data_IF_295089983928
#
_entry.id   IF_295089983928
#
_cell.length_a   1.000
_cell.length_b   1.000
_cell.length_c   1.000
_cell.angle_alpha   90.00
_cell.angle_beta   90.00
_cell.angle_gamma   90.00
#
_symmetry.space_group_name_H-M   'P 1'
#
loop_
_entity.id
_entity.type
_entity.pdbx_description
1 polymer ?
#
# COMPACT_ATOMS: atom_id res chain seq x y z
N UNK A 1 -33.16 40.80 -39.97
CA UNK A 1 -32.26 39.75 -40.28
C UNK A 1 -32.39 38.99 -39.40
N UNK A 2 -32.13 37.28 -39.95
CA UNK A 2 -32.43 35.80 -38.74
C UNK A 2 -30.89 35.60 -38.83
N UNK A 3 -30.15 36.21 -37.39
CA UNK A 3 -28.72 35.00 -37.34
C UNK A 3 -28.77 33.97 -36.62
N UNK A 4 -29.17 32.96 -37.07
CA UNK A 4 -29.28 31.62 -36.09
C UNK A 4 -27.95 31.59 -35.78
N UNK A 5 -27.66 31.52 -34.45
CA UNK A 5 -26.72 31.07 -33.89
C UNK A 5 -26.04 29.57 -33.51
N UNK A 6 -25.99 28.89 -34.19
CA UNK A 6 -25.50 27.46 -34.07
C UNK A 6 -24.62 27.18 -33.04
N UNK A 7 -25.40 26.55 -31.65
CA UNK A 7 -24.41 26.22 -30.19
C UNK A 7 -23.99 25.20 -30.68
N UNK A 8 -21.98 25.18 -30.88
CA UNK A 8 -21.45 23.68 -31.28
C UNK A 8 -21.10 23.32 -29.64
N UNK A 9 -21.64 21.82 -29.29
CA UNK A 9 -21.63 21.52 -27.66
C UNK A 9 -20.12 20.77 -28.11
N UNK A 10 -19.11 21.45 -27.26
CA UNK A 10 -17.70 21.17 -27.13
C UNK A 10 -18.25 19.76 -26.05
N UNK A 11 -17.84 18.57 -26.70
CA UNK A 11 -17.51 17.51 -25.69
C UNK A 11 -16.64 17.59 -24.93
N UNK A 12 -16.15 17.77 -23.47
CA UNK A 12 -15.18 17.99 -22.60
C UNK A 12 -15.11 16.23 -22.96
N UNK A 13 -13.89 15.51 -23.50
CA UNK A 13 -13.68 14.35 -22.66
C UNK A 13 -12.71 14.38 -21.64
N UNK A 14 -13.45 14.24 -20.43
CA UNK A 14 -13.27 14.13 -19.35
C UNK A 14 -12.00 12.61 -19.46
N UNK A 15 -10.34 12.76 -19.39
CA UNK A 15 -9.88 11.82 -19.16
C UNK A 15 -10.16 10.98 -17.62
N UNK A 16 -10.87 9.78 -17.62
CA UNK A 16 -10.43 8.66 -16.80
C UNK A 16 -9.55 8.57 -16.07
N UNK A 17 -9.02 9.61 -14.37
CA UNK A 17 -7.77 8.95 -14.14
C UNK A 17 -8.09 7.75 -13.27
N UNK A 18 -7.31 7.00 -13.98
CA UNK A 18 -6.41 5.44 -13.15
C UNK A 18 -6.15 5.39 -11.44
N UNK A 19 -7.51 5.59 -10.80
CA UNK A 19 -7.13 5.47 -9.40
C UNK A 19 -6.35 4.26 -9.06
N UNK A 20 -4.96 4.83 -8.59
CA UNK A 20 -3.93 4.13 -7.90
C UNK A 20 -4.58 3.16 -6.93
N UNK A 21 -4.82 1.55 -6.66
CA UNK A 21 -5.20 1.45 -5.60
C UNK A 21 -4.78 1.78 -4.57
N UNK A 22 -5.14 2.31 -3.39
CA UNK A 22 -4.64 2.90 -2.42
C UNK A 22 -5.20 1.83 -1.01
N UNK A 23 -4.19 1.51 -0.21
CA UNK A 23 -4.94 0.70 1.05
C UNK A 23 -5.44 1.61 2.11
N UNK A 24 -6.84 1.51 2.05
CA UNK A 24 -7.11 3.04 3.34
C UNK A 24 -6.95 2.46 4.89
N UNK A 25 -5.26 2.09 5.01
CA UNK A 25 -5.02 2.54 6.35
C UNK A 25 -4.94 3.73 7.17
N UNK A 26 -4.78 3.79 8.34
CA UNK A 26 -4.33 5.63 9.47
C UNK A 26 -3.42 6.02 9.43
N UNK A 27 -2.30 5.11 9.12
CA UNK A 27 -1.11 5.23 8.73
C UNK A 27 0.14 4.40 7.88
N UNK A 28 1.55 4.61 7.86
CA UNK A 28 2.49 3.19 7.48
C UNK A 28 2.79 2.64 9.22
N UNK A 29 2.74 1.14 8.66
CA UNK A 29 3.04 -0.02 9.41
C UNK A 29 4.36 -0.43 9.12
N UNK A 30 4.99 -0.80 10.07
CA UNK A 30 6.27 -2.36 9.69
C UNK A 30 7.04 -2.37 10.86
N UNK A 31 8.12 -2.91 10.68
CA UNK A 31 9.14 -2.97 11.81
C UNK A 31 10.20 -1.97 12.03
N UNK A 32 10.86 -2.18 13.07
CA UNK A 32 11.49 -0.97 13.72
C UNK A 32 12.32 -0.59 12.22
N UNK A 33 13.02 -1.67 11.73
CA UNK A 33 13.99 -1.09 10.30
C UNK A 33 13.50 -0.29 9.39
N UNK A 34 12.23 -1.56 8.83
CA UNK A 34 11.38 -0.34 7.81
C UNK A 34 10.77 0.66 8.30
N UNK A 35 10.61 0.89 8.65
CA UNK A 35 9.46 2.08 9.15
C UNK A 35 11.23 3.26 9.32
N UNK A 36 11.70 2.83 9.78
CA UNK A 36 13.55 3.83 9.94
C UNK A 36 13.84 4.25 8.68
N UNK A 37 13.96 3.31 7.35
CA UNK A 37 14.10 3.10 6.37
C UNK A 37 13.23 4.29 5.29
N UNK A 38 12.20 3.92 5.69
CA UNK A 38 10.76 5.39 5.21
C UNK A 38 10.88 6.71 5.76
N UNK A 39 11.60 6.76 6.96
CA UNK A 39 12.12 7.79 7.58
C UNK A 39 13.26 8.27 7.12
N UNK A 40 13.54 7.72 6.04
CA UNK A 40 14.95 8.26 5.68
C UNK A 40 16.34 8.01 6.71
N UNK A 41 16.48 6.95 7.72
CA UNK A 41 17.23 6.34 8.28
C UNK A 41 18.68 5.85 8.11
N UNK A 42 19.57 6.02 7.71
CA UNK A 42 20.60 5.17 7.12
C UNK A 42 21.11 3.80 8.01
N UNK A 43 20.80 2.89 7.28
CA UNK A 43 21.14 1.15 7.87
C UNK A 43 20.95 0.92 9.08
N UNK A 44 19.17 0.42 9.24
CA UNK A 44 19.26 -0.53 10.41
C UNK A 44 19.45 -1.43 10.23
N UNK A 45 19.96 -2.29 10.99
CA UNK A 45 19.93 -3.52 10.94
C UNK A 45 18.87 -4.67 11.42
N UNK A 46 18.35 -5.32 10.51
CA UNK A 46 16.59 -6.07 10.84
C UNK A 46 15.98 -6.14 9.53
N UNK A 47 14.76 -7.01 9.68
CA UNK A 47 14.01 -7.30 8.65
C UNK A 47 13.25 -5.84 8.16
N UNK A 48 13.54 -5.47 7.16
CA UNK A 48 13.00 -4.03 6.31
C UNK A 48 11.39 -4.45 6.08
N UNK A 49 10.73 -4.51 6.57
CA UNK A 49 8.71 -4.48 6.45
C UNK A 49 8.70 -3.37 6.37
N UNK A 50 7.88 -2.53 5.68
CA UNK A 50 7.04 -1.04 5.64
C UNK A 50 5.64 -1.86 4.56
N UNK A 51 4.59 -1.30 5.34
CA UNK A 51 3.04 -1.43 4.82
C UNK A 51 2.87 -0.07 4.71
N UNK A 52 2.36 0.75 3.56
CA UNK A 52 1.80 1.63 3.31
C UNK A 52 0.66 1.64 2.83
N UNK A 53 0.04 3.35 2.11
CA UNK A 53 -1.21 3.14 1.42
C UNK A 53 -1.25 2.86 0.43
N UNK A 54 0.08 2.57 -0.48
CA UNK A 54 0.64 2.55 -1.63
C UNK A 54 1.34 1.38 -2.21
N UNK A 55 2.20 0.71 -1.15
CA UNK A 55 3.06 -0.36 -1.63
C UNK A 55 3.32 -1.17 -0.07
N UNK A 56 3.21 -1.93 -0.36
CA UNK A 56 4.29 -3.48 0.97
C UNK A 56 6.08 -2.88 0.03
N UNK A 57 6.95 -2.94 1.01
CA UNK A 57 8.19 -3.43 1.54
C UNK A 57 8.71 -4.52 1.89
N UNK A 58 9.13 -5.36 0.80
CA UNK A 58 9.50 -6.89 1.93
C UNK A 58 10.76 -7.49 1.06
N UNK A 59 11.68 -7.77 1.45
CA UNK A 59 12.73 -8.31 1.47
C UNK A 59 13.63 -7.48 0.42
N UNK A 60 13.48 -6.26 0.55
CA UNK A 60 14.08 -5.02 -0.33
C UNK A 60 13.77 -5.01 -1.92
N UNK A 61 12.28 -5.45 -1.82
CA UNK A 61 11.64 -5.23 -2.90
C UNK A 61 10.43 -4.34 -2.64
N UNK A 62 9.62 -3.91 -3.66
CA UNK A 62 8.64 -2.86 -3.77
C UNK A 62 7.79 -3.49 -4.21
N UNK A 63 6.41 -3.78 -3.75
CA UNK A 63 5.37 -4.58 -4.50
C UNK A 63 4.00 -3.71 -4.00
N UNK A 64 3.91 -3.47 -5.18
CA UNK A 64 2.63 -2.34 -5.66
C UNK A 64 1.77 -3.15 -5.66
N UNK A 65 0.31 -2.19 -4.92
CA UNK A 65 -0.98 -3.13 -4.76
C UNK A 65 -1.53 -3.25 -6.07
N UNK A 66 -2.03 -4.30 -6.65
CA UNK A 66 -2.98 -4.68 -8.30
C UNK A 66 -3.82 -4.63 -7.90
N UNK A 67 -4.26 -5.06 -6.79
CA UNK A 67 -6.16 -5.29 -6.35
C UNK A 67 -6.16 -5.09 -4.57
N UNK A 68 -7.19 -4.38 -4.07
CA UNK A 68 -7.74 -4.31 -3.37
C UNK A 68 -9.01 -4.30 -2.59
N UNK A 69 -9.36 -5.66 -2.02
CA UNK A 69 -10.85 -6.00 -1.98
C UNK A 69 -11.35 -5.66 -0.51
N UNK A 70 -12.65 -5.09 -0.24
CA UNK A 70 -13.08 -4.72 1.71
C UNK A 70 -13.24 -6.61 1.91
N UNK A 71 -12.94 -6.84 2.81
CA UNK A 71 -13.41 -7.71 3.72
C UNK A 71 -14.00 -7.93 4.64
N UNK A 72 -14.26 -6.76 5.35
CA UNK A 72 -14.89 -6.46 6.27
C UNK A 72 -14.15 -4.59 7.14
N UNK A 73 -14.89 -4.59 7.88
CA UNK A 73 -14.55 -3.72 8.82
C UNK A 73 -12.90 -3.72 9.08
N UNK A 74 -12.23 -2.57 8.54
CA UNK A 74 -10.67 -2.54 8.77
C UNK A 74 -10.09 -3.70 8.07
N UNK A 75 -10.53 -4.83 7.34
CA UNK A 75 -10.36 -6.06 7.16
C UNK A 75 -10.23 -5.90 5.78
N UNK A 76 -8.58 -6.57 4.72
CA UNK A 76 -8.61 -6.03 3.31
C UNK A 76 -8.17 -7.37 2.55
N UNK A 77 -8.45 -7.99 1.89
CA UNK A 77 -7.52 -8.57 0.68
C UNK A 77 -6.79 -8.09 -0.32
N UNK A 78 -5.72 -8.15 -0.23
CA UNK A 78 -4.72 -7.40 -1.20
C UNK A 78 -4.00 -8.37 -1.68
N UNK A 79 -4.00 -7.83 -3.12
CA UNK A 79 -2.84 -8.50 -4.08
C UNK A 79 -1.93 -7.30 -4.44
N UNK A 80 -0.80 -8.57 -4.45
CA UNK A 80 1.08 -7.53 -4.54
C UNK A 80 1.56 -8.14 -5.20
N UNK A 81 2.15 -7.25 -6.17
CA UNK A 81 3.23 -7.79 -6.89
C UNK A 81 4.65 -7.08 -6.81
N UNK A 82 5.39 -8.03 -6.13
CA UNK A 82 6.66 -7.82 -5.75
C UNK A 82 7.73 -7.77 -6.49
N UNK A 83 8.12 -6.88 -7.68
CA UNK A 83 9.20 -6.66 -8.65
C UNK A 83 10.74 -7.26 -8.00
N UNK A 84 11.37 -8.22 -8.40
CA UNK A 84 12.65 -8.81 -7.73
C UNK A 84 13.49 -8.79 -8.84
N UNK A 85 13.99 -7.49 -9.23
CA UNK A 85 14.89 -7.18 -10.21
C UNK A 85 14.28 -6.93 -11.86
N UNK A 86 14.76 -7.34 -12.38
CA UNK A 86 14.67 -6.76 -13.86
C UNK A 86 13.27 -7.36 -14.54
N UNK A 87 13.54 -9.08 -14.50
CA UNK A 87 12.76 -9.92 -15.09
C UNK A 87 11.74 -11.06 -14.38
N UNK A 88 11.32 -10.70 -12.91
CA UNK A 88 10.35 -11.64 -11.97
C UNK A 88 9.77 -10.69 -11.53
N UNK A 89 8.52 -10.95 -11.76
CA UNK A 89 6.88 -10.57 -10.81
C UNK A 89 7.13 -11.61 -9.73
N UNK A 90 7.33 -11.34 -8.42
CA UNK A 90 6.32 -12.19 -7.29
C UNK A 90 5.10 -11.87 -7.22
N UNK A 91 4.49 -12.73 -7.81
CA UNK A 91 2.75 -12.18 -6.68
C UNK A 91 2.11 -12.86 -5.48
N UNK A 92 1.54 -12.24 -4.84
CA UNK A 92 1.17 -12.84 -3.33
C UNK A 92 0.17 -12.04 -3.50
N UNK A 93 -1.26 -12.92 -2.01
CA UNK A 93 -2.61 -12.42 -1.39
C UNK A 93 -2.36 -12.29 0.05
N UNK A 94 -2.76 -11.14 0.29
CA UNK A 94 -2.68 -10.99 1.78
C UNK A 94 -3.77 -10.68 2.37
N UNK A 95 -4.28 -11.25 3.54
CA UNK A 95 -5.25 -10.78 4.60
C UNK A 95 -4.85 -9.09 5.31
N UNK A 96 -5.60 -8.21 5.00
CA UNK A 96 -4.51 -7.23 6.12
C UNK A 96 -6.07 -6.66 6.94
N UNK A 97 -5.70 -6.65 8.52
CA UNK A 97 -6.51 -6.11 8.98
C UNK A 97 -6.12 -5.06 10.17
N UNK A 98 -6.18 -4.17 9.63
CA UNK A 98 -6.11 -2.89 10.63
C UNK A 98 -6.73 -2.73 12.21
N UNK A 99 -6.21 -2.64 13.29
CA UNK A 99 -7.39 -2.78 14.67
C UNK A 99 -8.01 -1.17 14.47
N UNK A 100 -8.94 -1.28 15.35
CA UNK A 100 -10.31 -0.27 15.16
C UNK A 100 -9.21 1.51 15.95
N UNK A 101 -8.36 1.03 16.68
CA UNK A 101 -7.66 2.30 17.36
C UNK A 101 -6.57 2.23 16.37
N UNK A 102 -6.24 2.00 15.36
CA UNK A 102 -4.96 2.03 14.68
C UNK A 102 -3.64 1.57 14.97
N UNK A 103 -3.75 1.11 16.54
CA UNK A 103 -2.08 1.04 16.72
C UNK A 103 -1.69 -0.46 16.73
N UNK A 104 -2.49 -1.42 15.93
CA UNK A 104 -1.54 -2.54 15.12
C UNK A 104 -2.37 -2.91 13.73
N UNK A 105 -1.10 -3.30 12.94
CA UNK A 105 -1.67 -3.87 11.65
C UNK A 105 -1.44 -5.60 11.74
N UNK A 106 -2.44 -6.33 11.77
CA UNK A 106 -2.08 -7.53 11.48
C UNK A 106 -2.11 -8.50 9.93
N UNK A 107 -0.89 -8.74 9.07
CA UNK A 107 -1.40 -9.09 8.22
C UNK A 107 -0.38 -11.08 7.73
N UNK A 108 -1.81 -11.50 7.33
CA UNK A 108 -1.40 -13.03 7.37
C UNK A 108 -1.86 -13.18 5.54
N UNK A 109 -0.75 -14.02 5.20
CA UNK A 109 0.24 -14.14 3.97
C UNK A 109 -1.17 -15.72 3.29
N UNK A 110 -1.71 -15.69 2.34
CA UNK A 110 -2.78 -16.16 1.86
C UNK A 110 -2.03 -17.33 0.95
N UNK A 111 -1.11 -17.10 -0.16
CA UNK A 111 -0.62 -17.00 -1.21
C UNK A 111 0.44 -16.76 -1.43
N UNK A 112 1.28 -17.07 -2.61
CA UNK A 112 2.55 -16.52 -2.92
C UNK A 112 3.79 -15.71 -1.95
N UNK A 113 3.69 -14.44 -2.23
CA UNK A 113 5.30 -13.61 -1.93
C UNK A 113 4.40 -12.50 -1.15
N UNK A 114 5.13 -12.66 0.42
CA UNK A 114 4.45 -11.13 1.13
C UNK A 114 4.90 -11.20 2.36
N UNK A 115 4.83 -10.05 3.65
CA UNK A 115 4.75 -9.99 5.08
C UNK A 115 3.58 -10.83 5.31
N UNK A 116 4.13 -11.36 6.59
CA UNK A 116 3.01 -12.16 7.57
C UNK A 116 3.60 -11.83 9.12
N UNK A 117 2.71 -11.09 9.93
CA UNK A 117 3.19 -11.22 11.05
C UNK A 117 2.08 -10.04 11.46
N UNK A 118 2.53 -9.12 12.54
CA UNK A 118 1.78 -8.08 13.40
C UNK A 118 2.88 -6.66 13.07
N UNK A 119 2.14 -5.58 12.72
CA UNK A 119 3.28 -4.69 12.77
C UNK A 119 2.38 -3.54 13.53
N UNK A 120 3.21 -2.82 13.64
CA UNK A 120 3.30 -1.29 14.62
C UNK A 120 3.27 -0.48 13.43
N UNK A 121 2.32 0.71 13.94
CA UNK A 121 2.86 2.12 13.22
C UNK A 121 3.95 2.40 13.30
N UNK A 122 4.58 2.92 12.41
CA UNK A 122 5.56 3.82 12.24
C UNK A 122 6.17 4.19 13.13
N UNK A 123 5.48 5.65 13.71
CA UNK A 123 5.66 6.48 14.96
C UNK A 123 5.84 5.90 16.47
N UNK A 124 5.52 4.69 16.33
CA UNK A 124 5.24 3.65 17.48
C UNK A 124 6.01 3.01 17.68
N UNK A 125 6.49 2.24 16.11
CA UNK A 125 7.69 1.29 16.20
C UNK A 125 9.54 2.13 16.06
N UNK A 126 9.11 3.61 15.73
CA UNK A 126 10.16 4.46 16.04
C UNK A 126 10.95 4.63 17.66
N UNK A 127 10.04 4.68 18.63
CA UNK A 127 10.03 4.56 19.94
C UNK A 127 10.35 3.38 20.45
N UNK A 128 10.16 2.19 19.67
CA UNK A 128 10.83 0.97 20.29
C UNK A 128 12.37 0.25 20.17
N UNK A 129 13.09 1.64 19.36
CA UNK A 129 14.33 1.34 19.44
C UNK A 129 15.31 1.21 20.62
N UNK A 130 16.34 1.02 21.38
CA UNK A 130 16.51 0.60 22.25
C UNK A 130 18.05 1.60 21.93
#
# INVERSE_FOLDING_TARGET
MKLRLTLAAVLVAIPTAVLAASLPLAGSYGTPAGCAAHAGAADSSGDKVLISADDVRFEGNVCPYTNITEAGDKAFEVKIACESGHDEVVRGTLEVTESADGSKLTVALKDGAGPAGEFLPCDAAATASP
#
